data_IF_322874783706
#
_entry.id   IF_322874783706
#
_cell.length_a   1.000
_cell.length_b   1.000
_cell.length_c   1.000
_cell.angle_alpha   90.00
_cell.angle_beta   90.00
_cell.angle_gamma   90.00
#
_symmetry.space_group_name_H-M   'P 1'
#
loop_
_entity.id
_entity.type
_entity.pdbx_description
1 polymer ?
#
# COMPACT_ATOMS: atom_id res chain seq x y z
N UNK A 1 -11.26 -37.91 9.77
CA UNK A 1 -11.27 -36.02 9.79
C UNK A 1 -10.45 -35.93 10.84
N UNK A 2 -9.55 -35.22 9.53
CA UNK A 2 -7.80 -34.41 9.72
C UNK A 2 -8.31 -33.04 9.76
N UNK A 3 -8.15 -32.49 11.32
CA UNK A 3 -8.41 -30.99 11.15
C UNK A 3 -7.28 -30.39 10.41
N UNK A 4 -7.68 -29.99 9.20
CA UNK A 4 -6.14 -28.75 8.79
C UNK A 4 -6.71 -27.51 9.64
N UNK A 5 -5.36 -27.13 10.31
CA UNK A 5 -5.15 -26.27 11.18
C UNK A 5 -5.51 -25.19 9.80
N UNK A 6 -6.34 -24.11 9.91
CA UNK A 6 -6.24 -22.95 8.55
C UNK A 6 -5.20 -22.56 9.16
N UNK A 7 -3.61 -22.01 8.55
CA UNK A 7 -2.84 -21.76 8.34
C UNK A 7 -3.41 -19.97 8.36
N UNK A 8 -3.14 -19.39 9.45
CA UNK A 8 -3.48 -17.71 9.46
C UNK A 8 -2.46 -16.97 9.12
N UNK A 9 -2.37 -15.46 8.71
CA UNK A 9 -1.20 -14.98 8.72
C UNK A 9 -1.28 -13.86 9.70
N UNK A 10 -0.35 -14.20 10.47
CA UNK A 10 -0.54 -12.89 11.66
C UNK A 10 0.18 -11.87 11.37
N UNK A 11 -0.05 -10.50 12.15
CA UNK A 11 0.06 -8.89 11.20
C UNK A 11 1.90 -9.29 11.22
N UNK A 12 2.92 -9.73 11.25
CA UNK A 12 4.12 -9.81 11.24
C UNK A 12 4.42 -10.49 10.05
N UNK A 13 3.69 -11.33 9.45
CA UNK A 13 3.71 -11.74 7.86
C UNK A 13 2.80 -10.45 7.17
N UNK A 14 2.28 -9.73 7.39
CA UNK A 14 1.33 -8.66 6.14
C UNK A 14 2.56 -8.11 6.15
N UNK A 15 3.32 -7.88 4.54
CA UNK A 15 4.64 -6.73 4.62
C UNK A 15 3.51 -5.83 3.80
N UNK A 16 4.20 -4.09 3.86
CA UNK A 16 3.82 -2.86 2.86
C UNK A 16 4.57 -2.82 1.88
N UNK A 17 4.05 -2.76 1.35
CA UNK A 17 5.02 -1.76 -0.21
C UNK A 17 4.36 -0.67 -0.44
N UNK A 18 5.18 0.33 0.16
CA UNK A 18 4.46 1.67 -0.09
C UNK A 18 5.14 2.53 -0.91
N UNK A 19 4.59 3.81 -1.96
CA UNK A 19 5.57 4.76 -2.34
C UNK A 19 4.68 5.52 -3.51
N UNK A 20 5.16 6.78 -3.78
CA UNK A 20 4.33 7.56 -5.02
C UNK A 20 3.83 6.88 -6.31
N UNK A 21 3.36 7.29 -7.20
CA UNK A 21 2.91 6.71 -8.54
C UNK A 21 3.74 6.81 -9.56
N UNK A 22 3.63 5.60 -10.19
CA UNK A 22 5.14 5.73 -11.21
C UNK A 22 6.74 4.91 -10.58
N UNK A 23 6.55 4.21 -9.42
CA UNK A 23 7.70 3.64 -8.70
C UNK A 23 7.81 2.30 -9.21
N UNK A 24 6.86 1.63 -10.16
CA UNK A 24 6.73 0.43 -10.91
C UNK A 24 6.71 -0.40 -9.45
N UNK A 25 5.53 -0.36 -8.53
CA UNK A 25 4.99 -0.93 -7.17
C UNK A 25 4.12 -2.55 -7.78
N UNK A 26 3.29 -1.84 -8.54
CA UNK A 26 2.30 -2.74 -9.18
C UNK A 26 3.34 -4.33 -10.30
N UNK A 27 4.28 -3.72 -11.17
CA UNK A 27 5.11 -4.55 -11.94
C UNK A 27 5.86 -5.15 -10.85
N UNK A 28 6.66 -4.70 -9.92
CA UNK A 28 6.83 -5.76 -8.53
C UNK A 28 6.19 -6.48 -8.23
N UNK A 29 4.76 -6.26 -7.62
CA UNK A 29 4.12 -6.89 -7.34
C UNK A 29 3.09 -8.17 -7.83
N UNK A 30 2.83 -7.81 -9.35
CA UNK A 30 2.83 -8.87 -10.12
C UNK A 30 4.15 -9.71 -10.41
N UNK A 31 5.15 -9.31 -10.85
CA UNK A 31 6.46 -10.36 -10.55
C UNK A 31 6.41 -10.88 -9.51
N UNK A 32 6.09 -10.73 -8.17
CA UNK A 32 6.08 -11.54 -6.73
C UNK A 32 5.17 -12.51 -6.55
N UNK A 33 3.93 -12.12 -7.50
CA UNK A 33 2.69 -12.86 -7.27
C UNK A 33 3.00 -14.18 -8.39
N UNK A 34 3.84 -13.60 -9.24
CA UNK A 34 3.89 -15.22 -10.53
C UNK A 34 4.68 -16.10 -9.60
N UNK A 35 5.59 -15.84 -8.57
CA UNK A 35 6.46 -16.38 -7.91
C UNK A 35 5.73 -16.70 -6.64
N UNK A 36 4.61 -16.96 -6.48
CA UNK A 36 3.78 -17.87 -5.64
C UNK A 36 3.39 -16.73 -4.33
N UNK A 37 3.82 -15.14 -4.01
CA UNK A 37 3.91 -14.70 -2.96
C UNK A 37 1.93 -13.91 -3.12
N UNK A 38 1.19 -14.05 -2.13
CA UNK A 38 0.55 -13.34 -2.04
C UNK A 38 0.03 -12.04 -2.03
N UNK A 39 -0.90 -11.37 -2.65
CA UNK A 39 -1.10 -10.39 -2.76
C UNK A 39 -2.29 -9.37 -2.47
N UNK A 40 -2.67 -8.31 -1.70
CA UNK A 40 -3.71 -7.68 -1.57
C UNK A 40 -3.94 -6.57 -2.78
N UNK A 41 -5.18 -6.49 -3.38
CA UNK A 41 -5.36 -5.52 -4.46
C UNK A 41 -5.41 -3.85 -3.55
N UNK A 42 -4.73 -2.96 -4.93
CA UNK A 42 -4.63 -1.66 -4.56
C UNK A 42 -6.00 -0.99 -4.41
N UNK A 43 -6.43 -0.09 -3.13
CA UNK A 43 -7.66 0.04 -2.82
C UNK A 43 -8.04 1.26 -3.30
N UNK A 44 -7.23 2.15 -3.66
CA UNK A 44 -7.55 3.55 -4.32
C UNK A 44 -8.27 3.04 -6.14
N UNK A 45 -7.29 2.23 -6.56
CA UNK A 45 -7.70 1.98 -7.99
C UNK A 45 -9.34 1.64 -8.23
N UNK A 46 -9.37 0.91 -7.21
CA UNK A 46 -10.68 -0.29 -7.02
C UNK A 46 -11.91 0.72 -6.92
N UNK A 47 -11.72 1.37 -5.96
CA UNK A 47 -12.17 2.76 -5.78
C UNK A 47 -13.03 3.58 -6.63
N UNK A 48 -12.17 4.09 -7.16
CA UNK A 48 -11.67 4.92 -8.71
C UNK A 48 -12.67 4.60 -9.26
N UNK A 49 -12.44 3.25 -9.94
CA UNK A 49 -13.04 2.62 -11.01
C UNK A 49 -14.71 2.18 -10.40
N UNK A 50 -15.14 1.94 -9.47
CA UNK A 50 -16.18 1.33 -8.26
C UNK A 50 -17.05 2.93 -8.92
N UNK A 51 -16.51 4.05 -8.12
CA UNK A 51 -17.05 5.70 -7.95
C UNK A 51 -17.60 6.03 -9.54
N UNK A 52 -16.52 5.57 -10.56
CA UNK A 52 -16.86 6.39 -11.94
C UNK A 52 -18.01 5.31 -12.33
N UNK A 53 -18.05 3.86 -12.50
CA UNK A 53 -19.10 3.09 -12.66
C UNK A 53 -20.21 3.32 -12.11
N UNK A 54 -20.80 3.79 -11.09
CA UNK A 54 -21.52 4.41 -10.12
C UNK A 54 -22.29 5.96 -11.01
N UNK A 55 -21.59 6.77 -11.30
CA UNK A 55 -21.38 7.98 -11.11
C UNK A 55 -21.10 8.60 -9.63
N UNK A 56 -20.47 8.16 -8.76
CA UNK A 56 -20.47 8.51 -7.49
C UNK A 56 -19.18 9.93 -7.45
N UNK A 57 -19.33 10.52 -6.33
CA UNK A 57 -18.22 11.80 -6.14
C UNK A 57 -16.71 11.28 -5.38
N UNK A 58 -17.03 10.04 -4.39
CA UNK A 58 -15.83 10.01 -3.86
C UNK A 58 -14.15 9.87 -4.37
N UNK A 59 -13.84 10.64 -5.14
CA UNK A 59 -12.68 10.29 -6.12
C UNK A 59 -11.54 11.68 -5.34
N UNK A 60 -10.21 11.06 -5.87
CA UNK A 60 -9.09 12.07 -5.40
C UNK A 60 -9.48 13.62 -6.24
N UNK A 61 -10.13 13.54 -6.62
CA UNK A 61 -10.49 15.10 -7.69
C UNK A 61 -11.97 14.92 -7.54
N UNK A 62 -12.74 14.39 -6.69
CA UNK A 62 -14.23 15.23 -6.02
C UNK A 62 -14.20 15.26 -4.59
N UNK A 63 -14.79 14.34 -3.84
CA UNK A 63 -14.89 14.50 -2.73
C UNK A 63 -14.02 13.28 -1.94
N UNK A 64 -12.96 14.21 -2.23
CA UNK A 64 -11.87 13.71 -1.20
C UNK A 64 -11.69 13.25 0.44
N UNK A 65 -12.77 13.30 0.70
CA UNK A 65 -12.86 12.86 2.79
C UNK A 65 -13.66 11.57 1.84
N UNK A 66 -14.80 11.83 1.98
CA UNK A 66 -15.43 10.29 1.28
C UNK A 66 -14.36 9.28 0.62
N UNK A 67 -13.45 9.80 -0.07
CA UNK A 67 -12.53 8.78 -1.13
C UNK A 67 -10.93 8.11 -0.10
N UNK A 68 -10.99 9.24 1.07
CA UNK A 68 -9.98 8.56 2.13
C UNK A 68 -10.85 8.22 3.13
N UNK A 69 -12.46 7.71 3.36
CA UNK A 69 -12.76 6.99 4.39
C UNK A 69 -13.42 5.63 3.54
N UNK A 70 -13.92 5.69 2.18
CA UNK A 70 -13.49 4.19 1.20
C UNK A 70 -12.19 4.09 1.38
N UNK A 71 -11.10 4.21 1.63
CA UNK A 71 -9.95 3.60 1.20
C UNK A 71 -9.31 3.04 2.34
N UNK A 72 -10.16 3.88 3.86
CA UNK A 72 -10.05 3.37 5.38
C UNK A 72 -10.73 2.16 5.34
N UNK A 73 -11.92 1.91 5.04
CA UNK A 73 -12.23 0.78 5.08
C UNK A 73 -12.25 -0.51 4.01
N UNK A 74 -11.62 0.05 2.99
CA UNK A 74 -10.73 -1.18 2.28
C UNK A 74 -9.73 -1.87 2.81
N UNK A 75 -8.53 -0.65 3.06
CA UNK A 75 -7.60 -1.52 4.00
C UNK A 75 -7.92 -2.11 4.93
N UNK A 76 -8.73 -1.56 5.66
CA UNK A 76 -9.27 -2.42 7.04
C UNK A 76 -9.95 -3.96 6.63
N UNK A 77 -10.89 -4.33 5.29
CA UNK A 77 -11.18 -5.00 5.01
C UNK A 77 -9.82 -6.52 4.34
N UNK A 78 -8.77 -5.61 3.80
CA UNK A 78 -7.72 -6.53 3.12
C UNK A 78 -7.42 -6.65 4.00
N UNK A 79 -6.65 -6.22 5.33
CA UNK A 79 -6.27 -6.29 6.32
C UNK A 79 -6.88 -8.20 6.93
N UNK A 80 -8.17 -7.83 7.29
CA UNK A 80 -8.98 -9.02 7.94
C UNK A 80 -8.99 -9.98 6.85
N UNK A 81 -9.10 -9.62 5.62
CA UNK A 81 -9.29 -11.05 4.15
C UNK A 81 -7.15 -11.92 4.58
N UNK A 82 -6.43 -11.25 4.65
CA UNK A 82 -5.24 -11.23 4.84
C UNK A 82 -5.00 -12.48 5.83
N UNK A 83 -5.86 -12.41 6.75
CA UNK A 83 -5.61 -13.01 8.39
C UNK A 83 -5.87 -14.86 7.33
N UNK A 84 -7.26 -14.80 6.60
CA UNK A 84 -7.12 -16.17 6.18
C UNK A 84 -5.91 -16.97 5.43
N UNK A 85 -5.26 -16.14 4.70
CA UNK A 85 -4.54 -16.98 3.83
C UNK A 85 -3.65 -17.80 4.01
N UNK A 86 -2.46 -17.63 5.12
CA UNK A 86 -1.59 -18.55 5.21
C UNK A 86 -0.48 -18.08 4.79
N UNK A 87 0.76 -17.42 5.06
CA UNK A 87 1.99 -17.24 4.63
C UNK A 87 2.06 -16.10 4.90
N UNK A 88 3.42 -15.60 3.85
CA UNK A 88 3.77 -14.02 4.11
C UNK A 88 2.56 -13.73 2.68
N UNK A 89 1.87 -12.46 2.94
CA UNK A 89 1.43 -11.35 2.22
C UNK A 89 1.59 -10.13 2.09
N UNK A 90 1.29 -9.36 0.89
CA UNK A 90 2.33 -8.23 0.52
C UNK A 90 0.99 -7.39 0.53
N UNK A 91 0.93 -6.07 0.49
CA UNK A 91 -0.53 -5.01 0.52
C UNK A 91 0.87 -3.45 -0.49
N UNK A 92 -0.25 -3.51 -0.81
CA UNK A 92 0.16 -2.42 -1.99
C UNK A 92 -0.42 -0.99 -1.42
N UNK A 93 0.23 -0.38 -0.62
CA UNK A 93 -0.44 0.21 0.40
C UNK A 93 -0.88 -0.50 1.45
N UNK A 94 -0.69 0.52 2.88
CA UNK A 94 -1.76 -0.28 3.65
C UNK A 94 -2.45 0.93 5.07
N UNK A 95 -2.89 0.43 5.73
CA UNK A 95 -3.72 1.71 6.48
C UNK A 95 -2.70 2.79 6.74
N UNK A 96 -1.61 3.10 6.94
CA UNK A 96 -1.05 4.35 7.40
C UNK A 96 -1.36 5.47 6.03
N UNK A 97 -0.65 4.41 4.75
CA UNK A 97 -1.05 5.49 3.34
C UNK A 97 -2.30 6.39 3.53
N UNK A 98 -3.59 5.83 4.74
CA UNK A 98 -4.29 6.73 4.09
C UNK A 98 -4.14 8.18 4.95
N UNK A 99 -3.58 7.91 5.92
CA UNK A 99 -3.06 9.14 7.05
C UNK A 99 -2.30 10.05 5.83
N UNK A 100 -0.99 9.44 5.41
CA UNK A 100 -0.02 10.29 4.06
C UNK A 100 -1.09 10.25 3.29
N UNK A 101 -2.11 10.06 2.75
CA UNK A 101 -3.38 10.58 1.37
C UNK A 101 -3.64 11.60 2.27
N UNK A 102 -4.38 11.74 3.32
CA UNK A 102 -5.22 12.75 4.03
C UNK A 102 -4.10 14.02 4.14
N UNK A 103 -2.77 13.94 4.71
CA UNK A 103 -1.86 14.59 4.73
C UNK A 103 -1.36 15.03 3.13
N UNK A 104 -1.09 14.77 2.35
CA UNK A 104 -1.15 15.19 0.81
C UNK A 104 -1.78 16.23 0.86
N UNK A 105 -3.06 15.70 1.15
CA UNK A 105 -4.68 16.35 0.31
C UNK A 105 -5.02 17.73 1.01
N UNK A 106 -4.25 17.72 2.42
CA UNK A 106 -4.34 18.96 3.46
C UNK A 106 -5.90 18.65 3.98
N UNK A 107 -5.67 17.16 4.34
CA UNK A 107 -7.25 17.11 4.91
C UNK A 107 -6.84 16.87 6.80
N UNK A 108 -7.39 17.22 7.49
CA UNK A 108 -7.52 16.47 8.62
C UNK A 108 -7.01 15.29 8.62
N UNK A 109 -6.46 14.44 9.99
CA UNK A 109 -6.35 13.33 10.19
C UNK A 109 -7.28 12.89 11.13
N UNK A 110 -8.80 12.14 10.81
CA UNK A 110 -9.25 11.93 12.19
C UNK A 110 -8.84 11.19 13.37
N UNK A 111 -9.43 10.83 14.05
CA UNK A 111 -8.75 10.16 15.36
C UNK A 111 -9.15 8.41 15.03
N UNK A 112 -9.85 8.17 14.55
CA UNK A 112 -10.19 7.10 14.47
C UNK A 112 -9.43 6.44 13.03
N UNK A 113 -8.79 6.79 12.03
CA UNK A 113 -7.84 6.76 11.48
C UNK A 113 -6.39 6.46 11.79
N UNK A 114 -6.35 7.25 13.02
CA UNK A 114 -5.01 6.91 13.73
C UNK A 114 -5.24 5.89 15.02
N UNK A 115 -6.20 5.90 15.30
CA UNK A 115 -6.94 4.63 16.22
C UNK A 115 -6.45 3.02 15.49
N UNK A 116 -6.96 3.22 13.82
CA UNK A 116 -7.09 2.14 12.98
C UNK A 116 -5.24 1.91 12.47
N UNK A 117 -4.14 2.42 12.27
CA UNK A 117 -3.39 2.55 11.61
C UNK A 117 -2.36 1.73 13.50
N UNK A 118 -2.77 2.21 14.80
CA UNK A 118 -2.09 2.14 15.65
C UNK A 118 -2.91 0.59 15.53
N UNK A 119 -4.03 -0.28 15.72
CA UNK A 119 -4.62 -1.13 16.26
C UNK A 119 -4.43 -2.47 15.19
N UNK A 120 -4.49 -2.02 13.33
CA UNK A 120 -4.44 -3.00 12.56
C UNK A 120 -2.94 -2.81 12.06
N UNK A 121 -1.94 -3.19 12.63
CA UNK A 121 0.08 -3.24 12.31
C UNK A 121 -0.08 -4.26 11.31
N UNK A 122 0.96 -4.16 10.91
CA UNK A 122 1.91 -4.71 9.78
C UNK A 122 2.93 -5.38 10.31
N UNK A 123 3.82 -5.76 9.42
CA UNK A 123 5.17 -6.09 9.79
C UNK A 123 5.75 -4.96 10.19
N UNK A 124 6.86 -4.98 11.01
CA UNK A 124 7.78 -3.48 11.03
C UNK A 124 8.43 -3.20 9.97
N UNK A 125 8.86 -4.32 9.11
CA UNK A 125 9.56 -3.74 8.15
C UNK A 125 8.65 -3.41 6.67
N UNK A 126 8.44 -2.23 6.74
CA UNK A 126 8.17 -1.79 5.39
C UNK A 126 8.66 -1.26 4.31
N UNK A 127 8.48 -1.74 3.03
CA UNK A 127 9.17 -1.53 2.14
C UNK A 127 8.82 0.16 1.46
N UNK A 128 9.58 0.69 0.92
CA UNK A 128 9.04 1.68 0.19
C UNK A 128 10.23 2.01 -1.07
N UNK A 129 9.27 1.81 -2.50
CA UNK A 129 9.79 2.54 -3.59
C UNK A 129 10.15 4.32 -3.62
N UNK A 130 10.81 4.02 -3.59
CA UNK A 130 11.65 5.99 -3.94
C UNK A 130 11.07 6.51 -5.46
N UNK A 131 11.10 8.11 -5.35
CA UNK A 131 10.59 8.40 -6.82
C UNK A 131 11.89 7.99 -7.49
N UNK A 132 11.35 7.90 -9.07
CA UNK A 132 12.23 7.25 -10.08
C UNK A 132 11.86 8.00 -10.91
N UNK A 133 12.46 9.19 -11.10
CA UNK A 133 12.65 9.75 -12.46
C UNK A 133 12.65 8.49 -14.13
N UNK A 134 13.73 8.28 -13.79
CA UNK A 134 14.01 7.27 -15.24
C UNK A 134 12.78 5.92 -16.01
N UNK A 135 11.85 5.52 -14.82
CA UNK A 135 10.95 5.03 -15.22
C UNK A 135 9.21 5.62 -14.73
N UNK A 136 9.60 6.97 -14.67
CA UNK A 136 8.09 7.75 -14.58
C UNK A 136 7.57 8.02 -15.23
N UNK A 137 6.52 7.22 -16.22
CA UNK A 137 5.94 6.67 -17.28
C UNK A 137 4.12 7.71 -16.10
N UNK A 138 3.95 8.27 -16.88
CA UNK A 138 2.69 9.35 -16.66
C UNK A 138 1.69 7.61 -16.43
N UNK A 139 1.06 7.93 -15.07
CA UNK A 139 -0.60 6.76 -14.91
C UNK A 139 -1.38 7.30 -15.89
N UNK A 140 -2.32 6.61 -16.10
CA UNK A 140 -2.99 7.00 -17.38
C UNK A 140 -4.30 6.92 -16.07
N UNK A 141 -4.55 6.75 -15.16
CA UNK A 141 -5.57 7.08 -13.96
C UNK A 141 -5.32 7.75 -13.05
N UNK A 142 -4.18 8.41 -12.95
CA UNK A 142 -3.62 9.61 -12.49
C UNK A 142 -2.43 10.37 -12.64
N UNK A 143 -2.95 11.66 -13.25
CA UNK A 143 -2.12 12.55 -13.96
C UNK A 143 -1.54 13.30 -12.63
N UNK A 144 -0.48 12.57 -12.07
CA UNK A 144 0.64 13.78 -11.38
C UNK A 144 1.99 13.92 -11.50
N UNK A 145 2.48 15.08 -11.80
CA UNK A 145 3.72 15.75 -11.78
C UNK A 145 4.58 14.41 -10.54
N UNK A 146 5.81 14.90 -11.35
CA UNK A 146 7.18 13.93 -10.32
C UNK A 146 7.16 14.66 -9.17
N UNK A 147 6.67 16.09 -9.13
CA UNK A 147 7.31 16.57 -8.18
C UNK A 147 5.84 16.32 -7.04
N UNK A 148 5.12 16.24 -7.03
CA UNK A 148 3.81 15.75 -6.62
C UNK A 148 3.93 13.93 -6.26
N UNK A 149 4.87 13.11 -6.98
CA UNK A 149 5.17 11.98 -6.61
C UNK A 149 6.13 11.92 -5.44
N UNK A 150 7.09 12.79 -5.53
CA UNK A 150 8.10 13.04 -4.47
C UNK A 150 7.34 13.86 -2.96
N UNK A 151 7.02 14.75 -3.31
CA UNK A 151 6.13 14.85 -2.52
C UNK A 151 5.36 14.17 -1.45
N UNK A 152 4.48 13.01 -2.34
CA UNK A 152 4.24 11.92 -1.64
C UNK A 152 4.96 10.66 -1.11
N UNK A 153 6.03 10.79 -1.56
CA UNK A 153 6.93 9.70 -0.96
C UNK A 153 7.62 10.34 0.26
N UNK A 154 7.84 11.36 0.40
CA UNK A 154 8.40 12.24 1.31
C UNK A 154 7.14 12.09 2.52
N UNK A 155 5.93 12.23 2.67
CA UNK A 155 4.88 11.96 3.43
C UNK A 155 4.77 10.91 3.94
N UNK A 156 4.66 9.77 2.91
CA UNK A 156 4.55 8.50 3.12
C UNK A 156 6.11 8.37 4.02
N UNK A 157 6.84 8.54 3.78
CA UNK A 157 8.33 8.41 4.76
C UNK A 157 8.07 8.52 5.79
N UNK A 158 7.63 9.91 6.19
CA UNK A 158 7.25 10.75 7.55
C UNK A 158 5.88 9.96 8.44
N UNK A 159 5.01 9.47 7.84
CA UNK A 159 4.00 8.75 8.26
C UNK A 159 4.24 7.37 8.86
N UNK A 160 4.91 6.41 7.83
CA UNK A 160 5.31 5.22 8.49
C UNK A 160 6.40 5.42 9.69
N UNK A 161 7.14 6.43 9.29
CA UNK A 161 8.05 6.56 10.82
C UNK A 161 7.80 7.33 12.01
N UNK A 162 6.56 7.90 12.35
CA UNK A 162 6.19 8.26 12.97
C UNK A 162 5.07 7.73 13.63
N UNK A 163 4.70 6.05 12.75
CA UNK A 163 3.69 4.76 13.42
C UNK A 163 4.89 4.23 14.15
N UNK A 164 6.31 4.38 14.10
CA UNK A 164 7.25 2.73 14.72
C UNK A 164 7.81 2.65 13.43
N UNK A 165 7.37 2.73 11.96
CA UNK A 165 7.70 1.19 11.25
C UNK A 165 9.49 1.80 11.35
N UNK A 166 10.03 0.03 10.63
CA UNK A 166 11.26 0.46 10.09
C UNK A 166 11.05 0.12 8.50
N UNK A 167 11.67 1.55 7.91
CA UNK A 167 11.52 1.69 6.39
C UNK A 167 12.27 1.40 5.61
N UNK A 168 12.78 0.40 4.52
CA UNK A 168 13.25 -0.42 4.02
C UNK A 168 13.49 0.39 2.29
N UNK A 169 13.78 1.02 1.56
CA UNK A 169 14.15 1.48 0.65
C UNK A 169 14.55 0.39 -0.72
N UNK A 170 13.23 0.47 -1.47
CA UNK A 170 13.65 -0.63 -2.28
C UNK A 170 15.17 0.17 -3.55
N UNK A 171 15.43 -0.92 -3.86
CA UNK A 171 16.52 -0.31 -4.95
C UNK A 171 15.80 0.25 -6.48
N UNK A 172 16.88 0.89 -6.65
CA UNK A 172 16.65 1.10 -8.32
C UNK A 172 17.09 0.49 -9.57
N UNK A 173 16.61 -0.53 -9.38
CA UNK A 173 16.98 -2.08 -10.29
C UNK A 173 16.18 -2.26 -10.74
N UNK A 174 16.23 -3.49 -12.02
CA UNK A 174 15.68 -4.02 -12.47
C UNK A 174 14.45 -5.23 -11.90
N UNK A 175 13.49 -5.37 -12.43
CA UNK A 175 12.45 -6.27 -11.62
C UNK A 175 12.56 -7.88 -10.94
N UNK A 176 13.51 -8.13 -11.54
CA UNK A 176 13.76 -9.43 -11.14
C UNK A 176 15.32 -9.03 -9.93
N UNK A 177 15.81 -7.87 -9.99
CA UNK A 177 16.31 -7.41 -8.43
C UNK A 177 16.05 -7.37 -7.58
N UNK A 178 14.50 -6.57 -7.96
CA UNK A 178 14.00 -5.99 -6.41
C UNK A 178 13.28 -7.45 -6.08
N UNK A 179 12.56 -8.34 -6.92
CA UNK A 179 12.01 -9.55 -6.50
C UNK A 179 12.65 -10.07 -5.66
N UNK A 180 13.97 -10.68 -6.21
CA UNK A 180 15.29 -11.17 -5.13
C UNK A 180 15.34 -10.55 -4.02
N UNK A 181 15.45 -8.63 -3.73
CA UNK A 181 15.55 -8.10 -2.74
C UNK A 181 14.39 -8.33 -1.83
N UNK A 182 13.32 -8.16 -2.28
CA UNK A 182 11.92 -8.12 -0.96
C UNK A 182 11.78 -9.76 -0.23
N UNK A 183 12.38 -11.29 -1.30
CA UNK A 183 12.20 -12.39 -0.94
C UNK A 183 13.13 -12.50 0.32
N UNK A 184 14.65 -11.96 0.39
CA UNK A 184 15.31 -12.09 1.11
C UNK A 184 15.56 -11.41 2.24
N UNK A 185 14.43 -10.26 2.09
CA UNK A 185 13.56 -9.53 3.54
C UNK A 185 12.72 -10.39 4.26
N UNK A 186 12.19 -10.88 2.88
CA UNK A 186 10.55 -11.83 3.77
C UNK A 186 11.11 -13.06 4.48
N UNK A 187 12.78 -13.66 4.57
CA UNK A 187 12.80 -14.87 4.71
C UNK A 187 13.73 -14.56 6.50
N UNK A 188 14.28 -13.31 6.84
CA UNK A 188 14.83 -13.35 8.10
C UNK A 188 13.97 -12.82 9.08
#
# INVERSE_FOLDING_TARGET
>A
MMQSKNATTPPEQRFVITGGPGSGKSSLLEALATEGLMHMPEAGRAIIQSQLAIGGDALPWGNREAFAELMLSWELRSWHEAAEIGGPVLFDRGVPDVIGYRRVSGLSVPGHARRAAERFRYAETVFVAPPWEAIFAGDAERKQSFVEAFATWEIMVATYTELGYTLVELPRASIAERVAFVRDRLER
#
